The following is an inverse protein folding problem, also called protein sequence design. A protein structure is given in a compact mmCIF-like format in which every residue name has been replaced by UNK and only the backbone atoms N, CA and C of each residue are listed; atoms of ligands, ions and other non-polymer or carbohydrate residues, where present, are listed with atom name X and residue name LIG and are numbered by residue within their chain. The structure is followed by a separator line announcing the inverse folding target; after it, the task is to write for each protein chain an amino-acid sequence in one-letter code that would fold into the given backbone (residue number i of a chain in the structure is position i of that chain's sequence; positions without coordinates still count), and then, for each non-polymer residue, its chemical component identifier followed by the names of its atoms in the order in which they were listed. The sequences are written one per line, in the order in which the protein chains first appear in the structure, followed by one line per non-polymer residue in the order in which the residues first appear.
data_IF_813554000465
#
_entry.id   IF_813554000465
#
_cell.length_a   1.000
_cell.length_b   1.000
_cell.length_c   1.000
_cell.angle_alpha   90.00
_cell.angle_beta   90.00
_cell.angle_gamma   90.00
#
_symmetry.space_group_name_H-M   'P 1'
#
loop_
_entity.id
_entity.type
_entity.pdbx_description
1 polymer ?
#
# COMPACT_ATOMS: atom_id res chain seq x y z
N UNK A 1 1.32 4.66 0.42
CA UNK A 1 1.65 4.81 1.86
C UNK A 1 0.12 4.31 2.08
N UNK A 2 -0.27 3.95 3.46
CA UNK A 2 -0.83 4.12 4.61
C UNK A 2 -1.14 4.57 5.76
N UNK A 3 -2.42 4.99 6.56
CA UNK A 3 -2.85 5.97 7.61
C UNK A 3 -4.03 4.84 8.81
N UNK A 4 -3.78 5.41 9.50
CA UNK A 4 -5.04 4.61 10.48
C UNK A 4 -5.08 5.25 11.60
N UNK A 5 -6.36 5.52 12.28
CA UNK A 5 -6.65 5.83 13.31
C UNK A 5 -7.34 5.40 14.59
N UNK A 6 -6.96 4.03 14.24
CA UNK A 6 -7.07 2.86 15.53
C UNK A 6 -8.12 2.15 14.70
N UNK A 7 -9.49 2.40 14.45
CA UNK A 7 -10.47 2.41 13.74
C UNK A 7 -10.24 1.75 11.97
N UNK A 8 -10.45 2.84 11.41
CA UNK A 8 -10.09 2.57 10.23
C UNK A 8 -8.88 2.82 9.33
N UNK A 9 -8.66 2.26 8.59
CA UNK A 9 -7.62 1.93 7.64
C UNK A 9 -7.31 2.39 6.25
N UNK A 10 -6.49 3.56 6.04
CA UNK A 10 -6.98 4.30 4.56
C UNK A 10 -5.06 4.04 3.65
N UNK A 11 -5.58 3.46 2.60
CA UNK A 11 -4.51 2.72 1.98
C UNK A 11 -4.55 3.76 0.42
N UNK A 12 -3.23 4.31 0.26
CA UNK A 12 -3.19 5.33 -1.38
C UNK A 12 -1.89 4.00 -2.10
N UNK A 13 -2.34 3.79 -2.84
CA UNK A 13 -1.91 3.41 -4.31
C UNK A 13 -1.38 4.23 -4.97
N UNK A 14 0.20 4.21 -5.61
CA UNK A 14 0.84 5.23 -6.13
C UNK A 14 0.99 4.25 -7.61
N UNK A 15 0.99 2.84 -7.75
CA UNK A 15 1.05 1.91 -8.73
C UNK A 15 -0.04 1.04 -8.78
N UNK A 16 -1.66 1.07 -8.54
CA UNK A 16 -2.72 0.84 -8.33
C UNK A 16 -3.00 -0.40 -9.91
N UNK A 17 -2.13 -0.58 -11.05
CA UNK A 17 -2.10 -1.21 -11.92
C UNK A 17 -1.53 -2.20 -11.83
N UNK A 18 -0.47 -2.45 -10.80
CA UNK A 18 0.59 -3.29 -10.40
C UNK A 18 -0.38 -4.42 -9.11
N UNK A 19 -0.51 -5.70 -9.06
CA UNK A 19 -1.12 -6.58 -8.35
C UNK A 19 -0.34 -6.65 -6.72
N UNK A 20 -0.68 -6.75 -5.70
CA UNK A 20 -0.14 -6.89 -4.91
C UNK A 20 1.00 -7.77 -4.22
N UNK A 21 1.08 -8.52 -5.03
CA UNK A 21 1.87 -9.76 -4.81
C UNK A 21 3.08 -9.72 -5.39
N UNK A 22 3.72 -8.52 -5.85
CA UNK A 22 5.10 -7.94 -6.01
C UNK A 22 6.01 -9.08 -6.15
N UNK A 23 6.24 -9.62 -7.43
CA UNK A 23 7.09 -10.85 -7.46
C UNK A 23 8.49 -10.38 -7.26
N UNK A 24 9.00 -10.52 -6.14
CA UNK A 24 10.51 -10.20 -6.12
C UNK A 24 11.37 -11.81 -6.04
N UNK A 25 12.45 -11.58 -6.11
CA UNK A 25 13.26 -13.18 -5.92
C UNK A 25 13.38 -13.86 -5.16
N UNK A 26 13.46 -12.98 -3.48
CA UNK A 26 13.05 -14.11 -2.20
C UNK A 26 11.78 -14.36 -1.95
N UNK A 27 10.97 -13.72 -2.08
CA UNK A 27 9.63 -14.23 -2.15
C UNK A 27 9.29 -15.30 -2.82
N UNK A 28 9.57 -15.24 -4.31
CA UNK A 28 9.06 -16.03 -4.91
C UNK A 28 10.03 -17.82 -5.02
N UNK A 29 10.72 -17.21 -4.52
CA UNK A 29 11.92 -18.12 -4.06
C UNK A 29 11.47 -19.68 -2.96
N UNK A 30 10.45 -18.96 -2.33
CA UNK A 30 10.01 -19.54 -1.05
C UNK A 30 9.13 -20.83 -1.66
N UNK A 31 8.83 -22.08 -1.10
CA UNK A 31 8.06 -23.16 -1.54
C UNK A 31 6.56 -23.07 -1.12
N UNK A 32 5.86 -21.96 -0.27
CA UNK A 32 4.96 -21.57 0.51
C UNK A 32 4.54 -20.57 -0.84
N UNK A 33 5.44 -19.32 -1.31
CA UNK A 33 4.48 -18.04 -2.28
C UNK A 33 4.39 -19.23 -3.73
N UNK A 34 5.73 -20.43 -4.30
CA UNK A 34 5.27 -21.05 -5.26
C UNK A 34 3.91 -21.88 -5.02
N UNK A 35 3.63 -22.71 -4.36
CA UNK A 35 2.35 -23.41 -4.00
C UNK A 35 1.17 -22.05 -3.84
N UNK A 36 0.97 -21.39 -3.68
CA UNK A 36 0.04 -20.31 -3.58
C UNK A 36 -0.10 -20.32 -5.15
N UNK A 37 1.05 -19.39 -5.56
CA UNK A 37 0.75 -18.93 -7.34
C UNK A 37 0.26 -20.28 -7.91
N UNK A 38 0.86 -21.68 -7.96
CA UNK A 38 0.20 -22.68 -8.48
C UNK A 38 -1.77 -23.00 -8.52
N UNK A 39 -1.72 -22.66 -6.75
CA UNK A 39 -3.29 -22.94 -6.56
C UNK A 39 -4.08 -21.81 -6.95
N UNK A 40 -3.66 -20.43 -6.84
CA UNK A 40 -4.33 -19.28 -7.53
C UNK A 40 -4.56 -19.05 -9.34
N UNK A 41 -3.70 -19.43 -9.61
CA UNK A 41 -2.84 -19.19 -11.52
C UNK A 41 -3.93 -20.77 -11.82
N UNK A 42 -3.53 -21.71 -11.64
CA UNK A 42 -3.97 -23.21 -11.73
C UNK A 42 -5.53 -23.04 -11.65
N UNK A 43 -6.57 -22.32 -10.82
CA UNK A 43 -7.20 -22.11 -11.19
C UNK A 43 -8.42 -23.32 -10.57
N UNK A 44 -7.63 -23.76 -8.88
CA UNK A 44 -7.52 -24.69 -7.72
C UNK A 44 -7.83 -23.73 -6.97
N UNK A 45 -8.22 -22.63 -7.07
CA UNK A 45 -8.65 -21.90 -5.57
C UNK A 45 -10.18 -21.59 -5.47
N UNK A 46 -10.50 -22.27 -4.46
CA UNK A 46 -12.14 -22.11 -3.83
C UNK A 46 -12.04 -21.03 -3.05
N UNK A 47 -11.16 -20.19 -2.71
CA UNK A 47 -11.77 -18.50 -2.03
C UNK A 47 -11.28 -17.62 -3.10
N UNK A 48 -12.42 -16.86 -3.29
CA UNK A 48 -12.03 -15.74 -4.24
C UNK A 48 -10.79 -14.48 -3.19
N UNK A 49 -11.25 -14.32 -2.05
CA UNK A 49 -10.35 -13.20 -1.19
C UNK A 49 -8.59 -13.71 -1.60
N UNK A 50 -8.30 -14.69 -2.09
CA UNK A 50 -6.84 -14.85 -2.36
C UNK A 50 -6.70 -14.86 -4.09
N UNK A 51 -7.32 -14.67 -4.49
CA UNK A 51 -7.30 -14.13 -5.64
C UNK A 51 -7.06 -12.75 -5.92
N UNK A 52 -7.35 -11.57 -4.75
CA UNK A 52 -7.42 -10.04 -4.88
C UNK A 52 -5.81 -9.82 -4.72
N UNK A 53 -5.17 -11.06 -4.06
CA UNK A 53 -3.33 -10.78 -4.15
C UNK A 53 -2.69 -10.64 -5.73
N UNK A 54 -3.28 -11.07 -6.73
CA UNK A 54 -2.58 -11.70 -8.12
C UNK A 54 -3.94 -10.85 -8.69
N UNK A 55 -4.62 -9.71 -8.63
CA UNK A 55 -5.37 -8.53 -9.68
C UNK A 55 -4.59 -7.23 -9.35
N UNK A 56 -4.92 -6.73 -9.63
CA UNK A 56 -4.67 -4.70 -10.06
C UNK A 56 -5.61 -4.69 -8.41
N UNK A 57 -5.14 -3.90 -7.92
CA UNK A 57 -6.03 -2.77 -6.83
C UNK A 57 -6.38 -1.74 -7.35
N UNK A 58 -7.60 -0.80 -6.29
CA UNK A 58 -8.12 0.56 -6.37
C UNK A 58 -6.44 1.49 -6.21
N UNK A 59 -6.48 2.66 -6.51
CA UNK A 59 -5.76 3.96 -6.11
C UNK A 59 -6.07 4.25 -4.82
N UNK A 60 -6.93 4.12 -4.42
CA UNK A 60 -7.55 3.77 -3.02
C UNK A 60 -8.58 3.05 -2.12
N UNK A 61 -8.01 2.97 -1.29
CA UNK A 61 -8.94 1.57 -0.16
C UNK A 61 -8.88 2.04 1.22
N UNK A 62 -10.21 1.52 1.81
CA UNK A 62 -10.49 2.17 3.33
C UNK A 62 -11.44 1.03 3.82
N UNK A 63 -10.43 0.40 4.73
CA UNK A 63 -11.21 -0.68 5.51
C UNK A 63 -11.35 -0.08 7.39
N UNK A 64 -12.47 -0.59 7.43
CA UNK A 64 -13.11 -0.47 8.77
C UNK A 64 -12.51 -1.71 9.95
N UNK A 65 -11.05 -1.78 10.41
CA UNK A 65 -11.26 -2.92 11.30
C UNK A 65 -11.39 -3.70 12.03
N UNK A 66 -12.18 -2.72 12.52
CA UNK A 66 -12.95 -3.37 13.84
C UNK A 66 -14.16 -4.74 13.47
N UNK A 67 -14.51 -4.41 12.23
CA UNK A 67 -15.51 -5.45 11.04
C UNK A 67 -14.98 -6.22 10.23
N UNK A 68 -13.76 -5.74 9.89
CA UNK A 68 -12.62 -6.10 8.69
C UNK A 68 -11.55 -6.47 8.93
N UNK A 69 -10.93 -6.96 10.45
CA UNK A 69 -9.45 -7.15 10.64
C UNK A 69 -8.65 -7.85 9.76
N UNK A 70 -9.17 -8.50 8.68
CA UNK A 70 -8.47 -9.16 7.27
C UNK A 70 -8.22 -8.19 5.85
N UNK A 71 -9.12 -7.45 6.34
CA UNK A 71 -9.38 -5.93 4.86
C UNK A 71 -9.08 -6.44 3.83
N UNK A 72 -10.43 -7.68 3.55
CA UNK A 72 -11.22 -8.15 2.58
C UNK A 72 -12.47 -6.80 1.72
N UNK A 73 -12.75 -6.56 2.58
CA UNK A 73 -14.09 -5.32 2.19
C UNK A 73 -13.54 -4.07 1.91
N UNK A 74 -12.99 -3.66 0.51
CA UNK A 74 -12.86 -1.62 0.25
C UNK A 74 -14.15 -1.05 0.23
N UNK A 75 -14.12 -0.28 1.37
CA UNK A 75 -14.93 0.65 2.01
C UNK A 75 -15.37 2.12 0.95
N UNK A 76 -13.99 2.02 0.14
CA UNK A 76 -14.02 3.53 -0.36
C UNK A 76 -14.41 4.27 -1.48
N UNK A 77 -15.57 3.11 -2.53
CA UNK A 77 -16.72 3.91 -2.60
C UNK A 77 -17.78 3.54 -2.37
N UNK A 78 -18.39 3.05 -0.85
CA UNK A 78 -19.45 3.33 -0.23
C UNK A 78 -19.39 4.63 0.18
N UNK A 79 -20.59 5.33 -0.17
CA UNK A 79 -21.23 6.28 -0.07
C UNK A 79 -21.22 7.20 1.33
N UNK A 80 -21.47 6.10 2.48
CA UNK A 80 -21.82 6.20 3.83
C UNK A 80 -20.35 6.58 4.82
N UNK A 81 -19.20 6.21 3.65
CA UNK A 81 -17.68 6.26 4.19
C UNK A 81 -17.33 7.21 3.70
N UNK A 82 -17.81 7.81 2.66
CA UNK A 82 -17.32 9.40 1.84
C UNK A 82 -16.33 10.43 2.86
N UNK A 83 -17.53 10.93 4.03
CA UNK A 83 -16.03 11.51 5.06
C UNK A 83 -15.43 10.88 5.66
N UNK A 84 -15.70 9.69 5.99
CA UNK A 84 -14.07 9.15 6.90
C UNK A 84 -13.46 8.95 5.47
N UNK A 85 -13.42 8.37 5.11
CA UNK A 85 -12.33 8.72 3.39
C UNK A 85 -11.73 10.12 3.21
N UNK A 86 -12.50 11.24 3.42
CA UNK A 86 -11.82 12.24 3.12
C UNK A 86 -10.98 12.51 3.89
N UNK A 87 -11.32 12.63 5.30
CA UNK A 87 -10.65 12.69 6.71
C UNK A 87 -9.38 11.79 6.37
N UNK A 88 -9.17 10.57 6.15
CA UNK A 88 -8.17 10.12 5.90
C UNK A 88 -6.93 10.38 4.89
N UNK A 89 -7.49 10.82 4.00
CA UNK A 89 -7.27 11.12 2.57
C UNK A 89 -6.28 12.54 3.11
N UNK A 90 -7.03 13.38 4.11
CA UNK A 90 -6.29 14.18 4.39
C UNK A 90 -5.04 14.42 5.56
N UNK A 91 -5.25 13.40 6.60
CA UNK A 91 -4.48 13.01 7.17
C UNK A 91 -3.30 12.19 6.67
N UNK A 92 -3.07 11.51 5.77
CA UNK A 92 -2.35 10.96 4.93
C UNK A 92 -1.44 12.10 4.42
N UNK A 93 -1.97 13.12 3.70
CA UNK A 93 -1.37 14.59 2.60
C UNK A 93 -0.43 15.21 3.75
N UNK A 94 -1.25 15.07 4.96
CA UNK A 94 -0.55 16.26 6.01
C UNK A 94 0.55 15.31 6.68
N UNK A 95 1.00 13.97 6.49
CA UNK A 95 1.67 13.53 6.88
C UNK A 95 2.86 13.34 5.94
N UNK A 96 2.37 13.09 4.81
CA UNK A 96 3.57 12.98 3.51
C UNK A 96 4.44 14.43 3.21
N UNK A 97 3.63 15.65 3.45
CA UNK A 97 3.40 16.69 3.31
C UNK A 97 4.97 17.24 4.70
N UNK A 98 4.55 17.01 6.27
CA UNK A 98 5.13 17.16 7.46
C UNK A 98 6.05 16.29 7.50
N UNK A 99 6.31 14.98 7.09
CA UNK A 99 7.00 14.52 7.51
C UNK A 99 8.83 14.25 5.79
N UNK A 100 8.27 15.35 4.71
CA UNK A 100 8.60 15.19 3.21
C UNK A 100 9.03 13.32 3.17
N UNK A 101 8.12 12.67 2.91
CA UNK A 101 8.15 11.77 2.77
C UNK A 101 9.33 11.43 1.15
N UNK A 102 10.44 10.87 1.35
CA UNK A 102 11.34 10.52 1.33
C UNK A 102 11.39 9.32 -0.10
N UNK A 103 10.39 8.63 -0.29
CA UNK A 103 9.67 7.62 -0.78
C UNK A 103 9.21 7.54 -2.18
N UNK A 104 9.18 9.22 -2.10
CA UNK A 104 8.44 9.55 -3.17
C UNK A 104 9.84 10.42 -4.76
N UNK A 105 10.61 10.22 -4.17
CA UNK A 105 12.18 10.20 -4.69
C UNK A 105 12.52 8.92 -4.91
N UNK A 106 12.81 9.05 -6.28
CA UNK A 106 13.57 7.38 -6.91
C UNK A 106 15.26 7.87 -6.55
N UNK A 107 15.46 6.88 -5.60
CA UNK A 107 17.07 7.10 -5.15
C UNK A 107 18.13 6.79 -6.32
N UNK A 108 17.66 6.40 -7.43
CA UNK A 108 18.40 5.84 -8.28
C UNK A 108 18.59 7.08 -9.39
N UNK A 109 17.87 7.95 -9.41
CA UNK A 109 17.46 9.21 -10.45
C UNK A 109 18.86 10.24 -9.79
N UNK A 110 19.98 10.44 -10.69
CA UNK A 110 20.89 12.00 -10.36
C UNK A 110 19.40 13.10 -9.15
N UNK A 111 18.67 13.37 -9.46
CA UNK A 111 17.98 14.22 -9.12
C UNK A 111 17.24 13.89 -7.64
N UNK A 112 16.79 12.87 -7.97
CA UNK A 112 16.16 11.97 -6.44
C UNK A 112 17.49 11.53 -5.61
N UNK A 113 18.62 11.42 -5.76
CA UNK A 113 19.30 11.27 -5.21
C UNK A 113 20.09 12.59 -4.34
N UNK A 114 20.04 13.34 -5.38
CA UNK A 114 20.56 15.07 -4.34
C UNK A 114 19.08 15.65 -3.84
N UNK A 115 18.09 15.19 -3.96
CA UNK A 115 16.77 15.76 -3.10
C UNK A 115 16.85 14.72 -1.92
N UNK A 116 17.12 13.35 -1.99
CA UNK A 116 17.43 12.60 -0.79
C UNK A 116 18.33 13.08 0.21
N UNK A 117 19.62 13.13 -0.25
CA UNK A 117 20.74 13.95 0.46
C UNK A 117 20.40 14.83 1.31
N UNK A 118 19.55 16.26 0.60
CA UNK A 118 19.25 17.16 1.04
C UNK A 118 18.02 16.67 2.25
N UNK A 119 16.98 16.33 2.13
CA UNK A 119 16.36 16.44 2.65
C UNK A 119 16.61 15.46 3.96
N UNK A 120 17.47 14.32 3.67
CA UNK A 120 18.30 13.04 4.95
C UNK A 120 19.59 13.99 5.77
N UNK A 121 20.14 15.38 5.41
CA UNK A 121 21.13 15.74 5.85
C UNK A 121 20.65 16.76 7.02
N UNK A 122 19.09 17.67 6.78
CA UNK A 122 18.57 18.24 7.03
C UNK A 122 17.62 18.39 7.86
N UNK A 123 17.04 16.56 8.27
CA UNK A 123 15.98 16.61 9.25
C UNK A 123 16.54 14.92 9.78
N UNK A 124 17.44 14.58 9.48
CA UNK A 124 18.38 13.47 10.30
C UNK A 124 19.94 13.66 10.40
N UNK A 125 20.09 14.86 10.86
CA UNK A 125 21.94 14.92 11.11
C UNK A 125 22.32 13.73 11.61
N UNK A 126 23.37 13.54 11.06
CA UNK A 126 24.56 12.24 11.21
C UNK A 126 25.65 13.01 12.39
N UNK A 127 25.40 13.00 13.72
CA UNK A 127 26.84 13.73 14.66
C UNK A 127 28.05 13.18 14.02
#
# INVERSE_FOLDING_TARGET
RAVTDGRFKYIRSYIPYRQFALRNYYQWGMPSNKAWDKLVLGGHNTNPDWKQTFEPHPAEMLFDLEKDPDELHDLSAIPEYAETLYKMRQALSDHIRTTHDLGFFLPNSRTGHILYEKVRKEKYPLD
#
